data_IF_858151559779
#
_entry.id   IF_858151559779
#
_cell.length_a   1.000
_cell.length_b   1.000
_cell.length_c   1.000
_cell.angle_alpha   90.00
_cell.angle_beta   90.00
_cell.angle_gamma   90.00
#
_symmetry.space_group_name_H-M   'P 1'
#
loop_
_entity.id
_entity.type
_entity.pdbx_description
1 polymer ?
#
# COMPACT_ATOMS: atom_id res chain seq x y z
N UNK A 1 -6.56 7.18 11.81
CA UNK A 1 -7.07 6.75 10.46
C UNK A 1 -6.01 6.77 9.61
N UNK A 2 -5.04 6.85 9.96
CA UNK A 2 -3.07 6.12 9.31
C UNK A 2 -3.22 5.31 9.37
N UNK A 3 -3.75 4.06 10.66
CA UNK A 3 -2.70 2.66 11.08
C UNK A 3 -2.56 1.66 9.99
N UNK A 4 -3.68 1.89 9.02
CA UNK A 4 -4.78 0.38 8.26
C UNK A 4 -4.46 0.42 6.87
N UNK A 5 -3.03 1.16 6.45
CA UNK A 5 -2.52 0.71 5.20
C UNK A 5 -2.02 0.00 4.93
N UNK A 6 -1.92 -1.53 5.31
CA UNK A 6 -1.63 -2.67 5.40
C UNK A 6 -1.94 -3.09 3.88
N UNK A 7 -1.04 -3.61 3.44
CA UNK A 7 -1.24 -4.10 2.07
C UNK A 7 -1.11 -5.69 2.33
N UNK A 8 -1.75 -6.27 2.45
CA UNK A 8 -1.47 -7.69 2.46
C UNK A 8 -1.68 -8.09 1.83
N UNK A 9 -0.66 -8.90 0.61
CA UNK A 9 -0.63 -9.83 -0.41
C UNK A 9 -0.41 -11.11 -0.28
N UNK A 10 -1.50 -11.90 -1.04
CA UNK A 10 -1.52 -13.69 -0.15
C UNK A 10 -0.61 -14.18 -1.62
N UNK A 11 0.66 -14.32 -1.53
CA UNK A 11 1.94 -14.73 -2.56
C UNK A 11 1.70 -16.33 -2.01
N UNK A 12 0.74 -17.51 -1.49
CA UNK A 12 0.48 -18.80 -1.56
C UNK A 12 -0.12 -18.57 0.28
N UNK A 13 0.08 -19.16 0.87
CA UNK A 13 -0.43 -20.07 2.21
C UNK A 13 0.03 -18.43 3.29
N UNK A 14 0.91 -17.68 2.90
CA UNK A 14 1.28 -17.05 3.73
C UNK A 14 1.95 -15.40 3.60
N UNK A 15 1.48 -14.13 4.12
CA UNK A 15 0.93 -12.88 3.93
C UNK A 15 2.16 -12.17 3.53
N UNK A 16 2.89 -11.82 2.73
CA UNK A 16 3.78 -10.58 2.34
C UNK A 16 3.15 -8.63 3.63
N UNK A 17 4.16 -8.83 3.93
CA UNK A 17 4.06 -7.42 4.33
C UNK A 17 4.96 -6.36 3.69
N UNK A 18 4.77 -5.32 3.47
CA UNK A 18 5.92 -4.43 2.60
C UNK A 18 5.51 -3.19 3.19
N UNK A 19 6.95 -2.27 3.57
CA UNK A 19 6.51 -1.09 4.36
C UNK A 19 7.84 -0.12 3.83
N UNK A 20 7.97 1.02 3.94
CA UNK A 20 8.49 2.18 3.11
C UNK A 20 9.74 2.50 3.69
N UNK A 21 9.95 1.81 5.33
CA UNK A 21 11.39 1.73 5.96
C UNK A 21 10.98 3.18 6.71
N UNK A 22 10.28 3.69 6.67
CA UNK A 22 10.19 5.29 7.59
C UNK A 22 10.88 4.69 8.90
N UNK A 23 11.74 6.03 9.58
CA UNK A 23 11.73 5.46 11.53
C UNK A 23 10.58 5.49 12.06
N UNK A 24 9.71 6.08 11.82
CA UNK A 24 8.36 5.47 12.35
C UNK A 24 7.55 3.95 12.28
N UNK A 25 7.63 3.04 11.16
CA UNK A 25 8.24 1.86 10.99
C UNK A 25 8.76 0.98 11.30
N UNK A 26 9.98 1.34 11.79
CA UNK A 26 11.25 0.81 12.18
C UNK A 26 11.04 0.95 13.66
N UNK A 27 10.21 1.56 14.47
CA UNK A 27 9.99 1.98 15.75
C UNK A 27 9.68 0.97 16.52
N UNK A 28 10.21 0.42 17.75
CA UNK A 28 9.90 -0.67 18.33
C UNK A 28 8.68 -1.27 18.62
N UNK A 29 8.03 -0.69 18.83
CA UNK A 29 6.41 -0.54 19.40
C UNK A 29 5.64 -1.02 17.64
N UNK A 30 5.82 -0.85 16.23
CA UNK A 30 5.89 -1.67 15.31
C UNK A 30 6.76 -2.78 14.99
N UNK A 31 7.42 -2.70 15.76
CA UNK A 31 8.58 -4.38 15.18
C UNK A 31 7.82 -5.20 16.50
N UNK A 32 7.05 -4.67 17.56
CA UNK A 32 6.58 -5.67 18.20
C UNK A 32 5.31 -6.50 17.99
N UNK A 33 4.95 -5.46 17.40
CA UNK A 33 3.21 -6.13 16.27
C UNK A 33 3.61 -7.11 15.44
N UNK A 34 4.84 -6.89 14.22
CA UNK A 34 4.88 -7.69 13.43
C UNK A 34 5.84 -8.92 14.24
N UNK A 35 6.23 -8.66 15.30
CA UNK A 35 6.69 -10.19 15.51
C UNK A 35 5.99 -10.77 16.22
N UNK A 36 4.71 -11.06 16.94
CA UNK A 36 3.48 -11.49 16.93
C UNK A 36 2.63 -12.39 16.16
N UNK A 37 2.95 -11.91 15.10
CA UNK A 37 2.20 -12.70 13.99
C UNK A 37 3.27 -13.04 12.52
N UNK A 38 4.97 -13.30 13.20
CA UNK A 38 5.88 -13.62 11.91
C UNK A 38 5.69 -14.99 11.36
N UNK A 39 4.55 -16.22 12.23
CA UNK A 39 4.42 -17.19 11.23
C UNK A 39 3.57 -16.82 10.25
N UNK A 40 2.87 -16.25 10.13
CA UNK A 40 1.84 -16.16 9.25
C UNK A 40 2.21 -14.57 8.08
N UNK A 41 3.06 -13.68 8.97
CA UNK A 41 3.32 -12.78 7.89
C UNK A 41 4.89 -12.90 7.62
N UNK A 42 5.56 -12.63 6.72
CA UNK A 42 6.44 -12.11 6.18
C UNK A 42 6.97 -10.57 5.99
N UNK A 43 7.77 -10.23 6.59
CA UNK A 43 8.59 -8.47 6.30
C UNK A 43 9.44 -8.85 5.03
N UNK A 44 8.63 -7.69 3.87
CA UNK A 44 9.52 -7.73 3.02
C UNK A 44 10.83 -6.79 2.86
N UNK A 45 11.85 -7.25 2.68
CA UNK A 45 13.46 -6.66 2.85
C UNK A 45 12.97 -5.99 1.45
N UNK A 46 12.83 -4.42 1.99
CA UNK A 46 12.93 -3.46 0.68
C UNK A 46 14.06 -2.84 0.75
N UNK A 47 14.70 -2.04 -0.68
CA UNK A 47 15.67 -1.43 -1.08
C UNK A 47 15.31 0.14 -0.56
N UNK A 48 15.82 0.88 0.33
CA UNK A 48 15.69 2.35 0.38
C UNK A 48 15.72 2.90 -0.50
N UNK A 49 14.68 3.89 -0.89
CA UNK A 49 14.99 4.95 -2.41
C UNK A 49 14.21 4.17 -3.77
N UNK A 50 13.22 3.17 -3.51
CA UNK A 50 13.04 2.01 -4.62
C UNK A 50 10.72 3.28 -4.61
N UNK A 51 11.37 4.00 -4.97
CA UNK A 51 10.43 4.92 -4.91
C UNK A 51 9.09 4.69 -5.82
N UNK A 52 9.77 3.83 -7.05
CA UNK A 52 9.23 3.70 -8.45
C UNK A 52 8.58 2.35 -7.99
N UNK A 53 9.00 1.31 -7.09
CA UNK A 53 8.18 0.04 -6.86
C UNK A 53 7.53 0.00 -5.67
N UNK A 54 7.46 1.27 -5.04
CA UNK A 54 6.33 1.38 -3.85
C UNK A 54 5.16 1.15 -4.61
N UNK A 55 4.43 0.24 -4.18
CA UNK A 55 3.02 0.19 -4.81
C UNK A 55 2.29 1.01 -4.12
N UNK A 56 2.31 1.28 -3.15
CA UNK A 56 1.49 2.15 -1.84
C UNK A 56 1.62 3.75 -2.58
N UNK A 57 2.24 3.98 -3.06
CA UNK A 57 2.85 5.41 -3.68
C UNK A 57 2.07 4.94 -5.31
N UNK A 58 2.26 4.48 -6.26
CA UNK A 58 1.84 4.55 -7.05
C UNK A 58 0.12 4.05 -7.14
N UNK A 59 -0.23 3.66 -6.10
CA UNK A 59 -1.77 3.53 -5.55
C UNK A 59 -2.34 4.97 -5.14
N UNK A 60 -1.52 5.78 -4.28
CA UNK A 60 -2.10 6.96 -3.94
C UNK A 60 -1.97 7.98 -5.52
N UNK A 61 -1.02 7.99 -6.13
CA UNK A 61 -0.54 8.95 -7.23
C UNK A 61 -2.09 8.62 -8.41
N UNK A 62 -2.56 7.54 -8.47
CA UNK A 62 -3.98 6.34 -8.91
C UNK A 62 -4.60 7.71 -8.76
N UNK A 63 -5.11 7.44 -7.19
CA UNK A 63 -6.05 8.11 -6.79
C UNK A 63 -5.97 9.25 -6.67
N UNK A 64 -5.23 10.33 -6.10
CA UNK A 64 -5.13 11.48 -6.24
C UNK A 64 -5.24 11.99 -7.81
N UNK A 65 -4.90 11.65 -9.04
CA UNK A 65 -4.98 11.49 -10.36
C UNK A 65 -6.86 11.86 -10.63
N UNK A 66 -7.17 10.73 -10.21
CA UNK A 66 -8.93 10.61 -10.30
C UNK A 66 -9.34 11.90 -9.24
N UNK A 67 -8.80 11.81 -8.07
CA UNK A 67 -9.82 13.22 -6.98
C UNK A 67 -9.63 14.23 -8.13
N UNK A 68 -8.25 14.71 -8.80
CA UNK A 68 -8.17 15.89 -9.60
C UNK A 68 -8.74 16.13 -10.96
N UNK A 69 -9.19 15.20 -11.46
CA UNK A 69 -10.32 14.99 -13.06
C UNK A 69 -11.57 15.05 -12.86
N UNK A 70 -12.13 15.60 -11.00
CA UNK A 70 -13.28 15.51 -10.86
C UNK A 70 -13.84 16.46 -11.05
N UNK A 71 -15.07 17.09 -11.47
CA UNK A 71 -16.01 18.86 -11.15
C UNK A 71 -17.00 18.17 -10.90
N UNK A 72 -17.54 19.02 -10.20
CA UNK A 72 -17.09 20.12 -9.32
C UNK A 72 -15.92 18.97 -8.77
N UNK A 73 -14.92 19.53 -8.25
CA UNK A 73 -13.40 19.11 -7.02
C UNK A 73 -14.64 18.83 -5.26
N UNK A 74 -13.75 17.84 -5.13
CA UNK A 74 -14.25 17.59 -3.27
C UNK A 74 -14.18 18.67 -2.53
N UNK A 75 -15.52 19.28 -1.73
CA UNK A 75 -14.88 20.63 -1.12
C UNK A 75 -14.87 20.47 0.47
N UNK A 76 -14.54 18.85 0.60
CA UNK A 76 -15.28 18.50 2.14
C UNK A 76 -14.56 17.48 2.31
N UNK A 77 -14.05 16.79 3.75
CA UNK A 77 -12.91 15.57 4.06
C UNK A 77 -14.16 14.59 3.93
N UNK A 78 -15.19 14.89 3.70
CA UNK A 78 -16.63 13.15 3.92
C UNK A 78 -16.54 13.47 2.47
N UNK A 79 -16.71 14.19 1.25
CA UNK A 79 -16.53 13.74 0.27
C UNK A 79 -15.53 13.68 -0.25
N UNK A 80 -13.95 13.89 -0.20
CA UNK A 80 -13.21 13.30 -0.31
C UNK A 80 -12.91 11.50 0.13
N UNK A 81 -13.61 11.57 1.80
CA UNK A 81 -13.13 10.31 1.80
C UNK A 81 -14.19 9.17 0.60
N UNK A 82 -15.40 9.63 0.20
CA UNK A 82 -16.27 8.61 -0.38
C UNK A 82 -15.98 8.65 -1.88
N UNK A 83 -14.90 9.51 -2.41
CA UNK A 83 -15.14 9.50 -3.88
C UNK A 83 -13.26 9.02 -3.81
N UNK A 84 -12.42 8.35 -2.97
CA UNK A 84 -11.27 7.86 -2.82
C UNK A 84 -12.12 6.57 -2.39
N UNK A 85 -13.15 6.30 -1.77
CA UNK A 85 -13.67 4.74 -1.15
C UNK A 85 -13.99 3.91 -2.89
N UNK A 86 -14.43 5.05 -3.38
CA UNK A 86 -15.45 4.95 -4.88
C UNK A 86 -14.74 4.57 -6.01
N UNK A 87 -13.50 5.52 -5.74
CA UNK A 87 -12.43 5.09 -7.02
C UNK A 87 -11.29 3.64 -6.71
N UNK A 88 -10.93 3.42 -5.17
CA UNK A 88 -10.47 2.97 -4.39
C UNK A 88 -11.01 0.94 -5.06
N UNK A 89 -12.45 1.29 -4.97
CA UNK A 89 -13.29 -0.28 -5.51
C UNK A 89 -13.45 -0.40 -6.83
N UNK A 90 -12.83 0.85 -7.95
CA UNK A 90 -12.34 0.74 -9.36
C UNK A 90 -11.60 0.22 -9.28
N UNK A 91 -10.28 -0.13 -8.63
CA UNK A 91 -8.97 -0.77 -8.92
C UNK A 91 -8.91 -1.94 -8.92
N UNK A 92 -9.28 -2.69 -9.99
CA UNK A 92 -8.98 -4.27 -10.33
C UNK A 92 -7.93 -4.68 -9.53
N UNK A 93 -8.03 -5.71 -9.08
CA UNK A 93 -7.50 -6.65 -7.98
C UNK A 93 -5.83 -6.87 -9.47
N UNK A 94 -6.49 -6.99 -10.90
CA UNK A 94 -5.52 -7.40 -11.91
C UNK A 94 -4.28 -6.22 -11.65
N UNK A 95 -4.74 -4.68 -11.78
CA UNK A 95 -3.92 -3.93 -11.85
C UNK A 95 -3.07 -4.24 -10.92
N UNK A 96 -3.36 -4.39 -9.48
CA UNK A 96 -2.46 -4.54 -8.19
C UNK A 96 -1.50 -5.61 -8.65
N UNK A 97 -2.44 -7.14 -8.99
CA UNK A 97 -1.18 -7.80 -8.98
C UNK A 97 0.13 -7.63 -10.34
N UNK A 98 -0.42 -7.10 -11.55
CA UNK A 98 0.45 -6.67 -12.33
C UNK A 98 1.12 -5.93 -12.27
N UNK A 99 1.05 -4.65 -11.50
CA UNK A 99 1.90 -3.87 -10.26
C UNK A 99 3.18 -4.72 -9.41
N UNK A 100 2.48 -5.63 -8.83
CA UNK A 100 3.68 -6.43 -7.74
C UNK A 100 4.01 -7.64 -8.46
N UNK A 101 3.51 -8.12 -9.46
CA UNK A 101 4.56 -9.06 -10.75
C UNK A 101 6.02 -9.09 -10.94
N UNK A 102 6.57 -8.18 -11.13
CA UNK A 102 7.74 -7.77 -11.19
C UNK A 102 8.89 -7.61 -10.15
N UNK A 103 7.93 -7.24 -9.01
CA UNK A 103 8.43 -7.36 -7.89
C UNK A 103 9.44 -8.29 -7.13
N UNK A 104 9.70 -9.79 -6.98
CA UNK A 104 10.01 -10.71 -6.90
C UNK A 104 11.57 -11.29 -7.69
N UNK A 105 11.04 -10.41 -8.99
CA UNK A 105 12.60 -10.49 -9.58
C UNK A 105 13.26 -9.34 -9.92
N UNK A 106 13.02 -8.41 -8.71
CA UNK A 106 13.74 -7.04 -9.07
C UNK A 106 14.27 -7.24 -7.85
N UNK A 107 14.29 -7.73 -6.38
CA UNK A 107 15.03 -7.81 -5.05
C UNK A 107 15.98 -9.61 -5.21
N UNK A 108 16.25 -10.12 -6.29
CA UNK A 108 17.35 -11.23 -6.57
C UNK A 108 18.64 -10.39 -6.68
#
# INVERSE_FOLDING_TARGET
MFINFILALFLGEQQLFQDDIALIHIAMCAHSGFEEHNEETRHLFWPPQSLDLNVSENLWGYLESKHCARIPPSAILLELEAVLLEEWFHIHFNIVRDHYAPIPCCIQ
#
